data_IF_722166204875
#
_entry.id   IF_722166204875
#
_cell.length_a   1.000
_cell.length_b   1.000
_cell.length_c   1.000
_cell.angle_alpha   90.00
_cell.angle_beta   90.00
_cell.angle_gamma   90.00
#
_symmetry.space_group_name_H-M   'P 1'
#
loop_
_entity.id
_entity.type
_entity.pdbx_description
1 polymer ?
#
# COMPACT_ATOMS: atom_id res chain seq x y z
N UNK A 1 -5.26 28.19 0.57
CA UNK A 1 -3.62 27.40 1.09
C UNK A 1 -4.40 25.76 0.58
N UNK A 2 -3.39 25.06 0.05
CA UNK A 2 -4.16 23.75 -0.63
C UNK A 2 -3.59 22.97 0.72
N UNK A 3 -4.68 22.20 1.51
CA UNK A 3 -4.73 21.41 2.14
C UNK A 3 -4.13 19.96 1.74
N UNK A 4 -3.86 19.92 0.44
CA UNK A 4 -4.09 18.48 0.20
C UNK A 4 -2.35 17.71 0.07
N UNK A 5 -2.02 17.40 0.59
CA UNK A 5 0.01 16.77 0.70
C UNK A 5 0.31 16.50 -0.27
N UNK A 6 1.51 17.21 -0.99
CA UNK A 6 2.27 16.54 -1.60
C UNK A 6 2.75 15.37 -1.90
N UNK A 7 2.19 14.50 -3.73
CA UNK A 7 2.39 13.36 -3.99
C UNK A 7 3.80 12.91 -3.47
N UNK A 8 5.00 13.90 -3.95
CA UNK A 8 6.19 13.41 -3.90
C UNK A 8 6.43 13.06 -2.48
N UNK A 9 5.69 13.40 -1.22
CA UNK A 9 6.04 13.36 -0.01
C UNK A 9 5.15 11.54 0.76
N UNK A 10 4.33 11.15 -0.30
CA UNK A 10 3.18 10.33 0.17
C UNK A 10 4.45 8.95 0.88
N UNK A 11 5.33 8.39 -0.28
CA UNK A 11 6.71 7.44 -0.04
C UNK A 11 8.05 8.28 0.09
N UNK A 12 8.48 7.71 1.70
CA UNK A 12 9.65 8.88 1.68
C UNK A 12 11.10 7.75 2.13
N UNK A 13 10.48 6.67 1.81
CA UNK A 13 11.97 5.64 2.16
C UNK A 13 12.78 4.67 0.49
N UNK A 14 13.96 4.35 0.48
CA UNK A 14 14.00 3.82 -0.32
C UNK A 14 13.18 2.21 -0.94
N UNK A 15 13.21 1.91 -2.21
CA UNK A 15 12.75 0.35 -2.20
C UNK A 15 12.63 -0.50 -1.81
N UNK A 16 14.20 -1.12 -1.63
CA UNK A 16 14.39 -2.11 0.30
C UNK A 16 13.53 -2.07 1.04
N UNK A 17 13.27 -0.95 1.57
CA UNK A 17 11.82 -0.89 2.77
C UNK A 17 10.76 -1.84 2.75
N UNK A 18 10.73 -2.19 1.54
CA UNK A 18 9.18 -2.80 0.97
C UNK A 18 9.45 -4.21 1.73
N UNK A 19 11.03 -5.17 1.59
CA UNK A 19 11.14 -6.17 1.94
C UNK A 19 10.71 -6.31 3.38
N UNK A 20 10.85 -5.52 3.87
CA UNK A 20 10.15 -5.55 5.72
C UNK A 20 8.81 -5.17 5.96
N UNK A 21 8.10 -5.10 5.20
CA UNK A 21 6.39 -4.97 5.41
C UNK A 21 5.75 -6.80 5.70
N UNK A 22 4.41 -6.21 5.70
CA UNK A 22 3.98 -7.05 6.06
C UNK A 22 2.87 -7.11 5.17
N UNK A 23 2.80 -8.67 4.49
CA UNK A 23 1.42 -8.61 3.63
C UNK A 23 0.45 -9.55 4.01
N UNK A 24 -0.57 -9.11 3.62
CA UNK A 24 -2.18 -9.92 3.87
C UNK A 24 -3.18 -9.29 3.48
N UNK A 25 -4.15 -10.71 3.20
CA UNK A 25 -5.06 -10.77 2.08
C UNK A 25 -6.42 -10.39 3.37
N UNK A 26 -7.10 -9.50 2.11
CA UNK A 26 -8.61 -9.46 2.59
C UNK A 26 -9.84 -10.07 1.11
N UNK A 27 -10.80 -9.85 1.38
CA UNK A 27 -11.56 -10.05 0.57
C UNK A 27 -12.57 -8.44 0.72
N UNK A 28 -13.21 -8.37 -0.44
CA UNK A 28 -14.29 -7.33 -0.54
C UNK A 28 -13.44 -5.77 -0.62
N UNK A 29 -11.91 -5.42 -1.02
CA UNK A 29 -11.71 -4.28 -1.57
C UNK A 29 -11.78 -3.78 -2.64
N UNK A 30 -13.00 -3.23 -2.68
CA UNK A 30 -13.36 -3.16 -4.48
C UNK A 30 -13.84 -1.60 -4.99
N UNK A 31 -14.02 -0.84 -3.90
CA UNK A 31 -13.62 0.98 -4.07
C UNK A 31 -12.19 1.36 -4.53
N UNK A 32 -11.93 0.77 -5.41
CA UNK A 32 -10.71 1.31 -6.07
C UNK A 32 -10.56 2.97 -6.78
N UNK A 33 -11.81 3.73 -6.55
CA UNK A 33 -11.68 4.86 -6.61
C UNK A 33 -10.79 5.57 -6.05
N UNK A 34 -10.53 5.22 -4.77
CA UNK A 34 -9.44 5.65 -3.50
C UNK A 34 -8.10 5.58 -3.82
N UNK A 35 -7.15 4.57 -4.28
CA UNK A 35 -6.33 4.01 -4.78
C UNK A 35 -5.44 5.65 -5.68
N UNK A 36 -4.10 5.41 -5.62
CA UNK A 36 -3.20 6.45 -6.28
C UNK A 36 -2.57 5.86 -6.88
N UNK A 37 -2.10 5.84 -8.35
CA UNK A 37 -0.85 5.55 -9.02
C UNK A 37 0.61 5.81 -8.42
N UNK A 38 1.46 4.63 -7.96
CA UNK A 38 2.24 4.45 -7.61
C UNK A 38 3.69 5.81 -8.45
N UNK A 39 3.37 6.15 -9.68
CA UNK A 39 4.02 6.84 -10.81
C UNK A 39 3.73 8.30 -10.29
N UNK A 40 2.45 8.49 -9.84
CA UNK A 40 1.98 9.78 -9.65
C UNK A 40 3.05 10.39 -8.08
N UNK A 41 3.65 9.35 -7.83
CA UNK A 41 3.88 9.95 -6.15
C UNK A 41 5.72 9.67 -5.99
N UNK A 42 5.71 9.07 -7.37
CA UNK A 42 7.39 8.33 -7.62
C UNK A 42 8.09 8.22 -8.56
N UNK A 43 9.28 8.52 -8.79
CA UNK A 43 9.83 8.76 -10.29
C UNK A 43 10.48 7.60 -10.77
N UNK A 44 10.75 6.77 -9.74
CA UNK A 44 11.85 5.54 -9.73
C UNK A 44 10.63 4.24 -9.60
N UNK A 45 8.67 4.40 -9.96
CA UNK A 45 8.10 3.96 -9.62
C UNK A 45 8.26 2.40 -9.52
N UNK A 46 8.81 2.28 -10.49
CA UNK A 46 8.83 0.88 -11.39
C UNK A 46 9.61 -0.17 -10.30
N UNK A 47 10.89 0.24 -9.78
CA UNK A 47 11.57 -0.46 -8.87
C UNK A 47 10.54 -0.79 -7.78
N UNK A 48 9.88 0.19 -7.11
CA UNK A 48 9.30 -0.19 -6.01
C UNK A 48 7.67 -1.59 -6.60
N UNK A 49 7.44 -1.36 -7.34
CA UNK A 49 6.45 -2.07 -8.14
C UNK A 49 6.88 -3.09 -8.16
N UNK A 50 8.24 -3.40 -8.82
CA UNK A 50 8.64 -5.20 -8.60
C UNK A 50 8.88 -5.83 -7.44
N UNK A 51 9.48 -4.78 -6.59
CA UNK A 51 9.73 -5.58 -5.19
C UNK A 51 8.55 -5.55 -4.89
N UNK A 52 7.27 -4.73 -4.59
CA UNK A 52 5.92 -5.08 -4.38
C UNK A 52 5.31 -6.36 -5.15
N UNK A 53 5.31 -6.62 -6.55
CA UNK A 53 5.06 -7.59 -7.41
C UNK A 53 5.65 -8.88 -6.85
N UNK A 54 7.33 -8.76 -6.22
CA UNK A 54 7.70 -10.32 -5.62
C UNK A 54 7.03 -10.38 -4.50
N UNK A 55 6.92 -9.42 -3.47
CA UNK A 55 6.46 -10.00 -2.04
C UNK A 55 4.86 -10.32 -2.51
N UNK A 56 4.07 -9.87 -2.96
CA UNK A 56 2.99 -10.56 -3.50
C UNK A 56 2.39 -11.89 -4.13
N UNK A 57 3.60 -12.19 -5.09
CA UNK A 57 3.62 -14.06 -5.54
C UNK A 57 4.15 -14.69 -4.67
N UNK A 58 5.19 -13.92 -3.68
CA UNK A 58 5.53 -15.13 -2.54
C UNK A 58 4.11 -15.39 -1.72
N UNK A 59 3.39 -14.26 -1.61
CA UNK A 59 2.88 -14.80 -0.52
C UNK A 59 1.28 -15.49 -1.23
N UNK A 60 1.49 -15.45 -2.57
CA UNK A 60 0.19 -16.76 -3.33
C UNK A 60 -0.68 -15.17 -4.41
N UNK A 61 -0.64 -14.73 -4.42
CA UNK A 61 -1.64 -13.69 -5.44
C UNK A 61 -0.90 -14.43 -7.08
N UNK A 62 -1.80 -14.61 -7.95
CA UNK A 62 -2.11 -14.98 -8.80
C UNK A 62 -0.85 -13.72 -10.07
N UNK A 63 -0.79 -12.15 -9.55
CA UNK A 63 -0.21 -11.57 -10.80
C UNK A 63 -0.62 -11.10 -11.47
N UNK A 64 -1.59 -10.64 -11.63
CA UNK A 64 -2.98 -10.12 -11.74
C UNK A 64 -3.64 -8.71 -11.66
N UNK A 65 -4.24 -7.45 -12.31
CA UNK A 65 -4.79 -6.44 -11.56
C UNK A 65 -3.47 -5.40 -11.34
N UNK A 66 -3.65 -4.20 -10.78
CA UNK A 66 -3.08 -3.39 -10.57
C UNK A 66 -2.43 -2.96 -9.39
N UNK A 67 -1.03 -2.54 -9.22
CA UNK A 67 -0.42 -2.31 -8.22
C UNK A 67 -0.74 -1.10 -8.16
N UNK A 68 -1.20 -0.84 -6.87
CA UNK A 68 -1.33 1.02 -6.52
C UNK A 68 -0.99 0.97 -4.91
N UNK A 69 -1.24 2.52 -4.50
CA UNK A 69 -1.17 2.67 -3.27
C UNK A 69 -2.73 3.17 -2.91
N UNK A 70 -3.12 2.74 -1.60
CA UNK A 70 -4.09 3.11 -0.53
C UNK A 70 -3.38 3.91 0.55
N UNK A 71 -4.59 4.71 0.79
CA UNK A 71 -3.73 5.63 2.69
C UNK A 71 -4.88 4.97 3.38
N UNK A 72 -4.30 4.67 4.78
CA UNK A 72 -5.23 4.68 5.98
C UNK A 72 -4.96 5.47 6.83
N UNK A 73 -6.35 6.07 7.06
CA UNK A 73 -6.34 7.12 7.79
C UNK A 73 -5.74 6.79 9.72
N UNK A 74 -5.65 7.71 10.24
CA UNK A 74 -5.03 7.71 11.62
C UNK A 74 -5.91 6.68 12.63
N UNK A 75 -6.82 7.21 12.10
CA UNK A 75 -8.01 7.00 13.28
C UNK A 75 -8.84 5.42 13.29
N UNK A 76 -8.15 4.41 11.99
CA UNK A 76 -8.24 3.37 12.31
C UNK A 76 -7.21 2.48 12.61
N UNK A 77 -5.52 3.03 13.30
CA UNK A 77 -5.37 2.33 13.73
C UNK A 77 -4.70 2.19 14.96
N UNK A 78 -5.96 1.92 15.54
CA UNK A 78 -6.27 1.71 16.98
C UNK A 78 -5.25 1.14 17.73
N UNK A 79 -4.44 1.15 18.71
CA UNK A 79 -3.75 0.43 19.56
C UNK A 79 -2.20 0.72 19.17
N UNK A 80 -1.58 1.24 18.22
CA UNK A 80 -0.60 1.64 17.27
C UNK A 80 0.03 3.07 17.61
N UNK A 81 0.16 3.43 18.76
CA UNK A 81 0.58 4.65 19.35
C UNK A 81 2.22 4.79 19.38
N UNK A 82 2.40 5.46 18.11
CA UNK A 82 3.53 5.96 17.88
C UNK A 82 3.77 7.74 17.03
N UNK A 83 4.36 8.72 17.38
CA UNK A 83 4.28 10.03 16.49
C UNK A 83 3.94 9.71 15.54
N UNK A 84 4.33 8.92 14.26
CA UNK A 84 4.52 8.70 12.75
C UNK A 84 3.67 8.07 12.38
N UNK A 85 2.86 7.76 12.89
CA UNK A 85 1.20 7.24 12.49
C UNK A 85 0.01 7.68 12.66
N UNK A 86 0.37 9.59 13.50
CA UNK A 86 -0.66 10.11 13.62
C UNK A 86 -1.01 10.86 12.36
N UNK A 87 0.00 10.53 11.10
CA UNK A 87 -0.69 11.00 10.21
C UNK A 87 -0.69 10.20 8.62
N UNK A 88 -1.62 8.92 9.10
CA UNK A 88 -2.13 7.99 8.58
C UNK A 88 -0.60 7.01 7.84
N UNK A 89 -1.64 6.42 7.23
CA UNK A 89 -0.52 5.08 6.65
C UNK A 89 -0.46 5.24 5.00
N UNK A 90 0.53 4.62 4.33
CA UNK A 90 0.38 4.49 2.70
C UNK A 90 0.84 2.89 2.62
N UNK A 91 0.01 2.51 2.22
CA UNK A 91 0.02 1.10 1.93
C UNK A 91 0.29 0.08 0.62
N UNK A 92 0.95 -0.53 -0.07
CA UNK A 92 0.31 -0.92 -1.25
C UNK A 92 -0.33 -2.09 -1.39
N UNK A 93 -1.08 -2.07 -2.77
CA UNK A 93 -2.50 -2.99 -2.47
C UNK A 93 -2.70 -3.46 -4.20
N UNK A 94 -3.14 -4.67 -4.34
CA UNK A 94 -3.44 -4.99 -5.72
C UNK A 94 -4.45 -5.89 -5.30
N UNK A 95 -5.74 -5.76 -6.63
CA UNK A 95 -6.99 -6.70 -6.43
C UNK A 95 -6.51 -7.36 -7.60
N UNK A 96 -6.59 -9.01 -7.02
CA UNK A 96 -6.66 -10.09 -7.99
C UNK A 96 -7.84 -9.80 -8.49
N UNK A 97 -7.98 -10.26 -10.68
CA UNK A 97 -9.04 -10.08 -10.87
C UNK A 97 -10.16 -11.51 -10.98
N UNK A 98 -9.38 -12.30 -10.43
CA UNK A 98 -9.83 -14.26 -11.35
C UNK A 98 -10.92 -14.67 -9.68
N UNK A 99 -10.24 -14.01 -8.26
CA UNK A 99 -10.94 -14.45 -7.35
C UNK A 99 -11.67 -13.16 -6.67
N UNK A 100 -11.13 -11.86 -7.27
CA UNK A 100 -11.20 -10.89 -5.87
C UNK A 100 -10.90 -10.96 -4.79
N UNK A 101 -9.55 -11.67 -4.20
CA UNK A 101 -8.49 -11.33 -3.54
C UNK A 101 -7.72 -10.31 -3.61
N UNK A 102 -7.57 -9.26 -2.23
CA UNK A 102 -6.63 -7.87 -2.05
C UNK A 102 -5.68 -8.09 -1.26
N UNK A 103 -4.71 -8.33 -2.31
CA UNK A 103 -2.81 -7.94 -1.06
C UNK A 103 -2.53 -6.83 -1.50
N UNK A 104 -2.63 -6.81 0.85
CA UNK A 104 -2.22 -5.39 1.30
C UNK A 104 -0.26 -5.84 1.41
N UNK A 105 0.42 -5.07 1.08
CA UNK A 105 1.98 -4.69 1.50
C UNK A 105 1.62 -3.35 2.76
N UNK A 106 1.94 -3.72 3.85
CA UNK A 106 1.66 -2.72 4.82
C UNK A 106 3.38 -2.41 6.16
N UNK A 107 3.24 -1.30 6.12
CA UNK A 107 4.76 -1.30 6.93
C UNK A 107 4.78 -1.63 8.77
N UNK A 108 2.92 -1.72 9.11
CA UNK A 108 2.35 -2.32 10.13
C UNK A 108 1.45 -2.91 10.02
N UNK A 109 1.26 -4.22 11.07
CA UNK A 109 0.54 -5.40 11.03
C UNK A 109 -0.42 -4.22 11.04
N UNK A 110 -1.73 -4.95 10.26
CA UNK A 110 -2.92 -3.90 9.90
C UNK A 110 -4.19 -4.53 11.11
N UNK A 111 -5.09 -3.93 11.54
CA UNK A 111 -5.80 -4.35 12.75
C UNK A 111 -6.90 -5.44 12.37
N UNK A 112 -7.30 -6.86 12.92
CA UNK A 112 -8.08 -8.13 12.50
C UNK A 112 -8.96 -7.95 13.19
#
# INVERSE_FOLDING_TARGET
MTSQRDKSKIITYPPETLRTFNVEAYEWIDNLNFTISPEECLNNAEEYINIAREMFLDAGWYGDGKIELMWIPPFMLRDILTKELTVGVTIWHVKQEEDGTSWLLSPIKLPC
#
